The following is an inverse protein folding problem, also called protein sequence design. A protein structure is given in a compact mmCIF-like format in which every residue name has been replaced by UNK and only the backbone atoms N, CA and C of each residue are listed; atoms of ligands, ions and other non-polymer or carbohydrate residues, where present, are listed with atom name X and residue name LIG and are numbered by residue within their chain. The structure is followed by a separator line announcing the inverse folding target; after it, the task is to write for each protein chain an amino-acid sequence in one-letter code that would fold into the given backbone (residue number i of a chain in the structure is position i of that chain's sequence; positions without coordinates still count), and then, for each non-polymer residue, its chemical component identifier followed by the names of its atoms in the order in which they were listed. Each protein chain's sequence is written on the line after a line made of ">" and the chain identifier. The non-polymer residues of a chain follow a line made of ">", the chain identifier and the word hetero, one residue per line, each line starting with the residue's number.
data_IF_757018534958
#
_entry.id   IF_757018534958
#
_cell.length_a   1.000
_cell.length_b   1.000
_cell.length_c   1.000
_cell.angle_alpha   90.00
_cell.angle_beta   90.00
_cell.angle_gamma   90.00
#
_symmetry.space_group_name_H-M   'P 1'
#
loop_
_entity.id
_entity.type
_entity.pdbx_description
1 polymer ?
#
# COMPACT_ATOMS: atom_id res chain seq x y z
N UNK A 1 -21.55 18.17 4.72
CA UNK A 1 -20.68 19.28 4.05
C UNK A 1 -20.09 18.38 2.89
N UNK A 2 -19.66 17.55 2.99
CA UNK A 2 -18.96 16.38 1.64
C UNK A 2 -20.01 16.27 0.46
N UNK A 3 -20.97 15.91 1.07
CA UNK A 3 -22.32 15.78 -0.14
C UNK A 3 -23.03 16.90 -1.17
N UNK A 4 -22.38 18.28 -0.87
CA UNK A 4 -23.08 19.70 -1.42
C UNK A 4 -22.15 19.83 -2.30
N UNK A 5 -20.33 19.31 -1.49
CA UNK A 5 -19.25 19.99 -2.83
C UNK A 5 -19.26 18.62 -3.64
N UNK A 6 -19.47 17.79 -3.22
CA UNK A 6 -19.43 16.47 -4.25
C UNK A 6 -20.63 16.68 -5.43
N UNK A 7 -21.80 17.48 -5.15
CA UNK A 7 -22.74 18.08 -5.97
C UNK A 7 -22.45 19.09 -6.96
N UNK A 8 -22.03 20.05 -6.44
CA UNK A 8 -21.83 21.27 -6.88
C UNK A 8 -20.76 20.38 -8.21
N UNK A 9 -19.44 20.21 -7.63
CA UNK A 9 -18.18 19.83 -8.30
C UNK A 9 -18.87 18.92 -9.34
N UNK A 10 -19.75 17.37 -9.42
CA UNK A 10 -20.25 16.50 -10.21
C UNK A 10 -21.46 17.08 -11.23
N UNK A 11 -22.13 18.04 -10.58
CA UNK A 11 -23.23 18.09 -11.67
C UNK A 11 -22.80 18.52 -13.20
N UNK A 12 -22.19 19.69 -13.30
CA UNK A 12 -21.47 19.89 -14.40
C UNK A 12 -20.68 19.23 -14.95
N UNK A 13 -20.30 18.06 -14.20
CA UNK A 13 -19.23 17.13 -15.26
C UNK A 13 -20.56 15.96 -15.52
N UNK A 14 -21.81 15.54 -14.99
CA UNK A 14 -22.60 14.72 -15.65
C UNK A 14 -23.44 15.31 -16.71
N UNK A 15 -23.46 16.70 -16.34
CA UNK A 15 -24.25 17.44 -17.86
C UNK A 15 -23.28 17.78 -18.57
N UNK A 16 -22.02 17.62 -18.64
CA UNK A 16 -21.37 17.16 -20.01
C UNK A 16 -21.41 15.80 -20.42
N UNK A 17 -22.07 14.93 -19.46
CA UNK A 17 -22.03 13.50 -20.35
C UNK A 17 -23.33 13.78 -20.92
N UNK A 18 -23.95 14.55 -21.06
CA UNK A 18 -25.37 14.48 -22.12
C UNK A 18 -24.80 15.08 -23.55
N UNK A 19 -24.69 14.16 -24.25
CA UNK A 19 -24.21 14.55 -25.47
C UNK A 19 -24.92 15.33 -26.24
N UNK A 20 -24.56 16.83 -25.74
CA UNK A 20 -25.05 18.21 -26.83
C UNK A 20 -23.51 18.57 -27.21
N UNK A 21 -23.27 18.24 -28.62
CA UNK A 21 -22.89 19.05 -29.29
C UNK A 21 -21.18 19.62 -28.72
N UNK A 22 -20.05 18.98 -28.66
CA UNK A 22 -18.84 19.17 -29.35
C UNK A 22 -17.94 19.08 -30.57
N UNK A 23 -18.32 19.66 -31.50
CA UNK A 23 -18.14 19.47 -32.48
C UNK A 23 -16.67 19.41 -32.77
N UNK A 24 -15.89 18.61 -32.68
CA UNK A 24 -14.81 18.42 -33.01
C UNK A 24 -14.46 17.81 -35.18
N UNK A 25 -13.30 18.72 -35.32
CA UNK A 25 -13.69 18.40 -37.09
C UNK A 25 -12.53 17.42 -37.17
N UNK A 26 -13.33 16.09 -37.72
CA UNK A 26 -12.50 14.89 -38.02
C UNK A 26 -13.72 14.36 -39.28
N UNK A 27 -12.75 14.41 -40.28
CA UNK A 27 -13.06 13.87 -41.39
C UNK A 27 -13.90 12.47 -41.15
N UNK A 28 -14.86 12.95 -41.99
CA UNK A 28 -15.79 11.44 -42.13
C UNK A 28 -14.84 10.36 -43.12
N UNK A 29 -14.12 9.57 -42.79
CA UNK A 29 -13.66 8.59 -43.55
C UNK A 29 -14.76 7.32 -43.10
N UNK A 30 -15.29 6.52 -43.81
CA UNK A 30 -16.11 5.75 -43.56
C UNK A 30 -15.38 4.38 -43.49
N UNK A 31 -14.70 4.35 -42.13
CA UNK A 31 -14.20 3.39 -42.15
C UNK A 31 -14.35 2.55 -40.32
N UNK A 32 -14.18 1.13 -40.78
CA UNK A 32 -14.77 0.27 -39.64
C UNK A 32 -13.58 0.57 -38.18
N UNK A 33 -14.38 1.34 -36.91
CA UNK A 33 -13.43 1.63 -35.83
C UNK A 33 -12.31 0.56 -35.42
N UNK A 34 -11.25 0.55 -35.37
CA UNK A 34 -9.92 -0.16 -35.07
C UNK A 34 -9.74 0.47 -33.66
N UNK A 35 -10.05 -0.35 -33.00
CA UNK A 35 -9.44 -0.55 -31.20
C UNK A 35 -8.04 0.41 -31.33
N UNK A 36 -6.79 -0.84 -31.88
CA UNK A 36 -5.72 -0.02 -32.34
C UNK A 36 -5.24 1.18 -32.49
N UNK A 37 -5.29 1.64 -33.67
CA UNK A 37 -5.58 2.88 -34.38
C UNK A 37 -5.91 4.13 -33.29
N UNK A 38 -7.44 3.88 -32.43
CA UNK A 38 -7.78 4.74 -31.50
C UNK A 38 -6.97 4.79 -29.74
N UNK A 39 -6.81 3.96 -29.69
CA UNK A 39 -5.93 3.88 -28.59
C UNK A 39 -4.13 4.16 -28.82
N UNK A 40 -3.94 3.95 -30.22
CA UNK A 40 -2.52 4.83 -30.51
C UNK A 40 -2.58 6.59 -30.69
N UNK A 41 -3.99 6.98 -31.42
CA UNK A 41 -4.01 8.13 -32.41
C UNK A 41 -4.99 9.00 -30.99
N UNK A 42 -5.48 8.71 -30.13
CA UNK A 42 -6.52 9.29 -29.60
C UNK A 42 -6.02 9.36 -28.02
N UNK A 43 -5.60 8.29 -27.72
CA UNK A 43 -5.28 8.02 -25.94
C UNK A 43 -3.76 8.18 -25.98
N UNK A 44 -3.20 8.36 -26.83
CA UNK A 44 -1.22 8.50 -27.28
C UNK A 44 0.04 7.58 -26.40
N UNK A 45 -1.14 6.33 -26.86
CA UNK A 45 -0.14 5.09 -26.48
C UNK A 45 0.54 4.40 -27.56
N UNK A 46 1.96 3.71 -27.43
CA UNK A 46 2.92 3.29 -28.00
C UNK A 46 2.10 2.15 -28.95
N UNK A 47 2.19 1.97 -30.45
CA UNK A 47 1.93 0.66 -30.99
C UNK A 47 1.77 -0.91 -30.43
N UNK A 48 3.01 -0.99 -29.59
CA UNK A 48 3.05 -2.64 -29.10
C UNK A 48 1.89 -2.41 -27.34
N UNK A 49 1.85 -0.98 -26.96
CA UNK A 49 1.01 -1.33 -26.04
C UNK A 49 -0.71 -0.97 -26.47
N UNK A 50 -1.03 -0.39 -27.35
CA UNK A 50 -2.43 -0.38 -27.94
C UNK A 50 -2.72 -2.15 -28.67
N UNK A 51 -1.54 -2.76 -29.22
CA UNK A 51 -1.86 -3.98 -29.85
C UNK A 51 -2.33 -5.06 -28.43
N UNK A 52 -1.40 -4.96 -27.44
CA UNK A 52 -1.68 -5.70 -26.10
C UNK A 52 -3.21 -5.04 -25.33
N UNK A 53 -3.43 -4.32 -25.62
CA UNK A 53 -4.56 -3.37 -24.86
C UNK A 53 -6.15 -4.05 -25.67
N UNK A 54 -5.86 -3.49 -26.83
CA UNK A 54 -6.99 -4.11 -28.19
C UNK A 54 -7.36 -5.53 -27.99
N UNK A 55 -6.29 -6.54 -27.29
CA UNK A 55 -6.90 -7.76 -27.21
C UNK A 55 -7.91 -8.17 -26.19
N UNK A 56 -7.62 -7.51 -25.25
CA UNK A 56 -8.82 -7.23 -24.24
C UNK A 56 -10.22 -6.48 -24.21
N UNK A 57 -10.17 -6.24 -25.65
CA UNK A 57 -11.49 -4.94 -25.82
C UNK A 57 -11.99 -5.24 -27.03
N UNK A 58 -12.36 -6.55 -27.47
CA UNK A 58 -13.33 -7.42 -28.62
C UNK A 58 -14.46 -6.83 -28.73
N UNK A 59 -14.95 -5.83 -27.45
CA UNK A 59 -16.13 -5.15 -27.70
C UNK A 59 -16.56 -4.14 -27.94
N UNK A 60 -15.75 -3.14 -28.12
CA UNK A 60 -15.30 -1.65 -28.17
C UNK A 60 -15.23 -1.71 -29.66
N UNK A 61 -16.64 -1.25 -30.12
CA UNK A 61 -16.84 -1.08 -31.37
C UNK A 61 -17.06 0.51 -31.96
N UNK A 62 -16.87 1.37 -30.72
CA UNK A 62 -17.53 2.96 -31.41
C UNK A 62 -16.20 3.43 -30.26
N UNK A 63 -15.93 4.83 -30.56
CA UNK A 63 -15.34 5.77 -29.75
C UNK A 63 -15.82 6.32 -28.64
N UNK A 64 -17.31 6.36 -28.71
CA UNK A 64 -18.47 7.24 -27.99
C UNK A 64 -17.94 7.17 -26.05
N UNK A 65 -17.96 5.37 -25.58
CA UNK A 65 -17.44 5.47 -24.63
C UNK A 65 -16.36 5.75 -23.82
N UNK A 66 -15.30 5.57 -24.70
CA UNK A 66 -13.41 5.48 -24.21
C UNK A 66 -13.68 7.16 -24.18
N UNK A 67 -14.50 7.92 -25.18
CA UNK A 67 -13.94 9.26 -25.23
C UNK A 67 -14.50 10.42 -23.71
N UNK A 68 -15.86 9.89 -23.66
CA UNK A 68 -16.88 9.74 -22.04
C UNK A 68 -16.04 9.98 -21.01
N UNK A 69 -15.43 8.52 -20.77
CA UNK A 69 -14.21 7.99 -20.01
C UNK A 69 -13.07 8.84 -19.79
N UNK A 70 -12.49 9.78 -21.20
CA UNK A 70 -11.29 10.48 -21.29
C UNK A 70 -11.61 12.16 -20.65
N UNK A 71 -12.96 12.49 -21.43
CA UNK A 71 -13.26 13.55 -20.81
C UNK A 71 -13.77 13.99 -19.58
N UNK A 72 -14.17 13.02 -19.06
CA UNK A 72 -14.52 12.73 -17.27
C UNK A 72 -13.13 12.91 -16.90
N UNK A 73 -12.16 11.73 -16.24
CA UNK A 73 -11.09 11.65 -16.61
C UNK A 73 -10.31 13.06 -16.21
N UNK A 74 -10.33 13.79 -17.55
CA UNK A 74 -9.79 15.73 -17.85
C UNK A 74 -10.65 16.26 -16.38
N UNK A 75 -11.60 16.21 -16.35
CA UNK A 75 -12.79 17.13 -15.49
C UNK A 75 -12.58 16.70 -14.31
N UNK A 76 -12.17 15.29 -13.71
CA UNK A 76 -11.76 15.00 -12.46
C UNK A 76 -10.54 15.38 -11.74
N UNK A 77 -9.54 15.78 -12.83
CA UNK A 77 -7.98 16.40 -12.77
C UNK A 77 -6.87 15.74 -12.73
N UNK A 78 -7.26 13.97 -13.47
CA UNK A 78 -6.47 13.86 -13.77
C UNK A 78 -5.58 14.32 -15.46
N UNK A 79 -4.12 13.95 -15.63
CA UNK A 79 -3.73 14.60 -16.39
C UNK A 79 -3.84 13.32 -17.84
N UNK A 80 -3.87 13.59 -19.12
CA UNK A 80 -3.94 13.12 -19.97
C UNK A 80 -2.90 12.03 -20.02
N UNK A 81 -1.44 12.02 -19.80
CA UNK A 81 -0.48 11.16 -19.52
C UNK A 81 -1.51 10.08 -18.49
N UNK A 82 -1.64 10.17 -17.32
CA UNK A 82 -2.57 9.45 -16.01
C UNK A 82 -3.35 8.73 -16.82
N UNK A 83 -4.28 9.38 -17.57
CA UNK A 83 -5.33 8.85 -18.19
C UNK A 83 -4.96 7.96 -19.38
N UNK A 84 -4.18 8.07 -20.16
CA UNK A 84 -3.11 6.90 -21.36
C UNK A 84 -2.50 6.07 -20.22
N UNK A 85 -1.73 6.28 -19.63
CA UNK A 85 -0.96 5.08 -18.50
C UNK A 85 -2.37 4.46 -18.03
N UNK A 86 -3.37 4.73 -17.33
CA UNK A 86 -4.72 3.69 -16.87
C UNK A 86 -4.91 2.70 -18.07
N UNK A 87 -5.04 3.28 -19.49
CA UNK A 87 -5.28 2.48 -20.40
C UNK A 87 -4.34 1.22 -20.22
N UNK A 88 -2.90 1.92 -20.43
CA UNK A 88 -2.01 0.66 -20.41
C UNK A 88 -1.46 -0.37 -19.85
N UNK A 89 -1.95 0.10 -18.09
CA UNK A 89 -1.52 -0.82 -17.27
C UNK A 89 -2.75 -2.52 -16.76
N UNK A 90 -2.47 -3.33 -17.53
CA UNK A 90 -2.81 -4.71 -17.59
C UNK A 90 -3.84 -4.78 -17.48
N UNK A 91 -4.75 -4.09 -17.18
CA UNK A 91 -6.56 -4.12 -16.96
C UNK A 91 -7.61 -2.99 -17.67
N UNK A 92 -7.17 -2.61 -18.75
CA UNK A 92 -7.71 -1.35 -19.95
C UNK A 92 -9.15 -2.37 -19.48
N UNK A 93 -9.26 -3.04 -19.68
CA UNK A 93 -10.31 -3.35 -19.81
C UNK A 93 -11.54 -3.32 -18.93
N UNK A 94 -11.63 -2.97 -17.33
CA UNK A 94 -12.81 -2.01 -16.78
C UNK A 94 -12.50 -0.88 -17.31
N UNK A 95 -11.44 -0.11 -17.60
CA UNK A 95 -11.56 1.37 -17.74
C UNK A 95 -12.35 1.57 -19.04
N UNK A 96 -12.45 0.43 -19.73
CA UNK A 96 -13.10 1.04 -21.69
C UNK A 96 -14.25 0.53 -21.11
N UNK A 97 -15.00 -0.14 -20.35
CA UNK A 97 -16.17 -0.95 -19.88
C UNK A 97 -17.06 -0.03 -19.01
N UNK A 98 -16.51 1.17 -18.91
CA UNK A 98 -17.23 2.01 -18.30
C UNK A 98 -18.20 2.53 -18.16
N UNK A 99 -19.14 2.11 -17.50
CA UNK A 99 -20.82 2.50 -17.67
C UNK A 99 -21.01 3.92 -16.73
N UNK A 100 -21.88 4.44 -17.14
CA UNK A 100 -21.81 6.30 -16.06
C UNK A 100 -21.72 5.78 -14.77
N UNK A 101 -22.37 4.43 -14.42
CA UNK A 101 -22.36 4.08 -13.01
C UNK A 101 -20.76 3.91 -12.00
N UNK A 102 -20.23 3.92 -13.14
CA UNK A 102 -18.44 3.31 -13.04
C UNK A 102 -17.48 5.05 -12.87
N UNK A 103 -18.16 5.51 -13.79
CA UNK A 103 -17.59 7.12 -13.79
C UNK A 103 -18.03 7.86 -12.38
N UNK A 104 -19.35 7.60 -11.85
CA UNK A 104 -20.01 8.22 -10.70
C UNK A 104 -18.59 7.73 -9.26
N UNK A 105 -18.52 6.55 -9.61
CA UNK A 105 -17.39 5.79 -8.91
C UNK A 105 -16.27 6.15 -8.67
N UNK A 106 -15.62 6.57 -9.85
CA UNK A 106 -14.45 6.52 -9.99
C UNK A 106 -14.10 8.14 -9.44
N UNK A 107 -15.17 9.17 -9.69
CA UNK A 107 -15.18 10.67 -9.16
C UNK A 107 -15.29 10.46 -7.67
N UNK A 108 -16.34 9.73 -6.82
CA UNK A 108 -16.10 9.31 -5.37
C UNK A 108 -14.90 9.04 -5.00
N UNK A 109 -13.79 7.79 -5.71
CA UNK A 109 -13.23 7.93 -5.15
C UNK A 109 -11.68 8.90 -5.47
N UNK A 110 -11.83 9.32 -6.47
CA UNK A 110 -10.71 10.78 -6.84
C UNK A 110 -11.15 11.65 -5.83
N UNK A 111 -12.20 12.08 -5.05
CA UNK A 111 -12.60 12.73 -4.50
C UNK A 111 -11.72 12.29 -2.93
N UNK A 112 -12.40 11.23 -2.49
CA UNK A 112 -11.92 10.38 -1.23
C UNK A 112 -10.24 10.16 -1.07
N UNK A 113 -9.29 10.01 -2.17
CA UNK A 113 -8.22 9.28 -2.12
C UNK A 113 -7.57 10.39 -2.64
N UNK A 114 -7.94 11.64 -3.58
CA UNK A 114 -7.12 12.64 -3.34
C UNK A 114 -6.32 12.99 -4.82
N UNK A 115 -5.82 11.94 -5.50
CA UNK A 115 -5.20 11.70 -6.20
C UNK A 115 -5.14 10.08 -7.28
N UNK A 116 -5.30 10.31 -8.67
CA UNK A 116 -5.52 9.54 -9.69
C UNK A 116 -4.66 8.20 -9.13
N UNK A 117 -3.34 8.42 -8.87
CA UNK A 117 -2.32 7.04 -8.24
C UNK A 117 -2.61 6.58 -6.71
N UNK A 118 -3.56 7.27 -6.13
CA UNK A 118 -4.26 6.48 -4.95
C UNK A 118 -4.92 5.61 -5.12
N UNK A 119 -6.07 6.30 -5.86
CA UNK A 119 -6.83 5.54 -6.77
C UNK A 119 -6.55 4.54 -7.18
N UNK A 120 -5.62 4.16 -8.35
CA UNK A 120 -4.86 3.18 -8.82
C UNK A 120 -4.74 1.94 -8.07
N UNK A 121 -3.72 2.52 -7.06
CA UNK A 121 -3.23 1.88 -5.95
C UNK A 121 -4.40 1.09 -5.33
N UNK A 122 -5.26 1.48 -5.05
CA UNK A 122 -6.67 1.10 -4.23
C UNK A 122 -7.02 -0.10 -4.96
N UNK A 123 -7.38 0.51 -6.51
CA UNK A 123 -8.19 -0.97 -7.24
C UNK A 123 -6.83 -2.09 -7.60
N UNK A 124 -5.90 -1.67 -7.44
CA UNK A 124 -4.69 -2.92 -7.75
C UNK A 124 -4.84 -3.73 -5.86
N UNK A 125 -5.36 -3.26 -4.63
CA UNK A 125 -5.49 -3.85 -3.44
C UNK A 125 -6.58 -4.50 -3.90
N UNK A 126 -7.69 -3.62 -4.60
CA UNK A 126 -9.02 -4.83 -4.45
C UNK A 126 -9.71 -4.82 -6.17
N UNK A 127 -9.75 -5.69 -6.70
CA UNK A 127 -10.55 -5.86 -8.11
C UNK A 127 -11.83 -5.42 -7.99
N UNK A 128 -12.52 -5.25 -6.83
CA UNK A 128 -13.81 -4.79 -6.65
C UNK A 128 -14.37 -3.64 -6.64
N UNK A 129 -13.30 -2.71 -6.09
CA UNK A 129 -13.44 -1.16 -5.51
C UNK A 129 -14.13 -0.70 -6.54
N UNK A 130 -14.29 -0.99 -8.07
CA UNK A 130 -15.09 -0.03 -8.47
C UNK A 130 -16.61 -0.80 -9.34
N UNK A 131 -16.51 -2.04 -9.26
CA UNK A 131 -17.83 -2.98 -8.70
C UNK A 131 -18.80 -2.54 -7.69
N UNK A 132 -18.40 -2.39 -6.56
CA UNK A 132 -19.34 -2.51 -5.48
C UNK A 132 -20.05 -1.19 -5.18
N UNK A 133 -21.10 -1.05 -4.47
CA UNK A 133 -21.96 0.14 -4.26
C UNK A 133 -21.47 0.76 -3.28
N UNK A 134 -21.29 2.15 -3.70
CA UNK A 134 -20.49 3.17 -2.89
C UNK A 134 -21.27 3.60 -2.10
N UNK A 135 -22.52 3.31 -2.11
CA UNK A 135 -23.53 3.92 -1.07
C UNK A 135 -23.72 3.26 0.08
N UNK A 136 -24.08 2.04 -0.58
CA UNK A 136 -24.83 0.53 0.58
C UNK A 136 -23.58 0.41 1.42
N UNK A 137 -22.10 0.30 0.43
CA UNK A 137 -21.21 -0.42 1.29
C UNK A 137 -20.30 0.21 2.01
N UNK A 138 -19.41 0.85 0.51
CA UNK A 138 -18.20 1.68 0.93
C UNK A 138 -18.74 2.99 1.46
N UNK A 139 -19.74 3.73 1.90
CA UNK A 139 -19.56 4.94 2.66
C UNK A 139 -20.18 4.44 4.23
N UNK A 140 -21.13 3.12 4.34
CA UNK A 140 -20.96 2.61 5.62
C UNK A 140 -19.48 1.74 6.22
N UNK A 141 -19.08 1.68 5.56
CA UNK A 141 -17.58 1.42 5.63
C UNK A 141 -16.71 2.27 6.19
N UNK A 142 -16.32 3.47 5.43
CA UNK A 142 -15.98 4.73 5.82
C UNK A 142 -16.45 5.16 7.29
N UNK A 143 -17.70 5.25 7.46
CA UNK A 143 -18.32 6.06 8.50
C UNK A 143 -17.65 4.65 10.04
N UNK A 144 -18.02 3.86 9.56
CA UNK A 144 -17.76 2.39 11.08
C UNK A 144 -16.37 2.68 10.96
N UNK A 145 -15.55 3.18 10.08
CA UNK A 145 -13.66 3.34 10.55
C UNK A 145 -13.86 5.08 10.97
N UNK A 146 -14.35 5.44 10.42
CA UNK A 146 -14.36 7.09 11.25
C UNK A 146 -15.01 6.76 12.91
N UNK A 147 -15.58 6.31 12.96
CA UNK A 147 -16.18 5.77 14.44
C UNK A 147 -15.16 5.03 15.09
N UNK A 148 -14.18 4.50 14.49
CA UNK A 148 -13.21 3.74 14.96
C UNK A 148 -11.99 4.48 15.37
N UNK A 149 -12.19 6.12 15.61
CA UNK A 149 -11.18 7.01 16.06
C UNK A 149 -10.15 7.13 14.85
N UNK A 150 -10.83 6.74 13.40
CA UNK A 150 -9.36 6.96 12.65
C UNK A 150 -9.55 8.51 11.72
N UNK A 151 -8.56 9.06 11.23
CA UNK A 151 -8.66 10.00 10.52
C UNK A 151 -9.13 10.03 9.11
N UNK A 152 -9.67 10.78 8.37
CA UNK A 152 -10.02 10.73 6.80
C UNK A 152 -9.21 10.08 5.92
N UNK A 153 -7.80 10.92 6.83
CA UNK A 153 -6.07 10.25 5.92
C UNK A 153 -5.78 8.63 6.57
N UNK A 154 -6.24 8.80 7.63
CA UNK A 154 -5.95 6.75 7.88
C UNK A 154 -6.98 6.22 7.37
N UNK A 155 -8.19 6.54 7.18
CA UNK A 155 -8.85 5.94 6.42
C UNK A 155 -8.75 5.93 4.79
N UNK A 156 -8.30 6.80 4.41
CA UNK A 156 -7.99 6.93 2.81
C UNK A 156 -6.51 5.44 2.64
N UNK A 157 -5.72 5.96 3.58
CA UNK A 157 -4.47 5.28 3.37
C UNK A 157 -4.62 3.78 3.94
N UNK A 158 -5.75 3.32 4.53
CA UNK A 158 -6.01 2.02 5.18
C UNK A 158 -6.70 1.53 3.24
N UNK A 159 -7.36 2.02 2.78
CA UNK A 159 -8.29 2.21 1.40
C UNK A 159 -7.05 1.16 -0.09
N UNK A 160 -5.99 2.18 0.04
CA UNK A 160 -4.55 1.97 -0.82
C UNK A 160 -4.34 0.66 -0.43
N UNK A 161 -4.20 -0.39 0.51
CA UNK A 161 -3.43 -1.30 1.14
C UNK A 161 -3.90 -1.82 1.27
N UNK A 162 -5.31 -2.11 1.63
CA UNK A 162 -6.58 -2.96 2.06
C UNK A 162 -7.73 -2.53 1.74
N UNK A 163 -8.00 -2.44 0.62
CA UNK A 163 -9.21 -1.85 -0.54
C UNK A 163 -10.44 -2.74 -0.44
N UNK A 164 -9.75 -4.34 0.14
CA UNK A 164 -11.14 -5.07 0.12
C UNK A 164 -11.75 -4.35 1.34
N UNK A 165 -11.56 -4.25 2.30
CA UNK A 165 -11.85 -3.73 4.03
C UNK A 165 -13.25 -2.81 3.41
N UNK A 166 -13.07 -2.18 2.19
CA UNK A 166 -14.28 -1.28 1.90
C UNK A 166 -15.56 -2.07 1.11
N UNK A 167 -15.05 -2.82 0.57
CA UNK A 167 -15.61 -3.38 -0.32
C UNK A 167 -16.57 -5.15 0.19
N UNK A 168 -15.84 -5.50 1.59
CA UNK A 168 -16.89 -6.39 2.17
C UNK A 168 -18.22 -6.00 2.77
N UNK A 169 -18.83 -6.68 3.24
CA UNK A 169 -20.22 -6.44 4.14
C UNK A 169 -20.03 -5.71 4.69
N UNK A 170 -21.05 -4.57 5.71
CA UNK A 170 -20.45 -3.93 6.85
C UNK A 170 -19.77 -4.55 8.13
N UNK A 171 -20.78 -6.00 8.30
CA UNK A 171 -21.14 -6.93 9.47
C UNK A 171 -19.81 -8.10 9.28
N UNK A 172 -19.03 -8.30 8.39
CA UNK A 172 -17.59 -8.71 8.23
C UNK A 172 -16.33 -7.48 8.52
N UNK A 173 -16.93 -6.21 8.37
CA UNK A 173 -15.93 -5.43 8.69
C UNK A 173 -15.54 -5.06 10.36
N UNK A 174 -17.06 -4.71 11.00
CA UNK A 174 -17.34 -5.00 12.31
C UNK A 174 -16.84 -6.38 13.17
N UNK A 175 -16.90 -7.51 12.33
CA UNK A 175 -15.59 -8.47 12.65
C UNK A 175 -14.14 -8.63 12.86
N UNK A 176 -14.08 -7.71 11.40
CA UNK A 176 -12.05 -7.18 11.16
C UNK A 176 -11.94 -5.93 12.52
N UNK A 177 -13.05 -5.28 12.98
CA UNK A 177 -13.04 -4.17 14.04
C UNK A 177 -12.85 -5.04 15.44
N UNK A 178 -13.90 -5.90 15.83
CA UNK A 178 -13.69 -6.75 17.21
C UNK A 178 -12.02 -7.36 17.23
N UNK A 179 -11.74 -8.26 15.77
CA UNK A 179 -10.59 -8.98 15.96
C UNK A 179 -9.60 -7.97 16.27
N UNK A 180 -9.53 -6.95 15.65
CA UNK A 180 -8.43 -5.70 15.84
C UNK A 180 -8.60 -5.41 17.66
N UNK A 181 -9.54 -4.86 18.03
CA UNK A 181 -9.19 -4.84 19.45
C UNK A 181 -9.08 -5.81 20.36
N UNK A 182 -8.82 -7.09 20.16
CA UNK A 182 -8.72 -8.01 20.89
C UNK A 182 -7.34 -8.35 20.80
N UNK A 183 -6.33 -7.43 19.27
CA UNK A 183 -5.09 -6.98 20.19
C UNK A 183 -4.75 -6.25 20.88
N UNK A 184 -5.45 -5.03 21.57
CA UNK A 184 -5.12 -4.54 22.65
C UNK A 184 -4.79 -3.07 22.02
N UNK A 185 -5.55 -2.91 20.92
CA UNK A 185 -4.87 -1.54 19.91
C UNK A 185 -5.59 -0.25 20.17
N UNK A 186 -5.83 0.47 21.29
CA UNK A 186 -6.64 1.85 21.42
C UNK A 186 -6.68 2.24 19.81
N UNK A 187 -8.48 2.34 19.89
CA UNK A 187 -8.90 3.14 18.31
C UNK A 187 -8.35 4.31 18.02
N UNK A 188 -8.14 5.17 18.99
CA UNK A 188 -7.95 6.65 18.81
C UNK A 188 -6.32 7.02 17.97
N UNK A 189 -5.88 5.94 18.18
CA UNK A 189 -4.72 5.33 17.56
C UNK A 189 -4.35 5.46 16.30
N UNK A 190 -3.89 6.10 15.36
CA UNK A 190 -3.07 6.01 14.13
C UNK A 190 -2.39 5.03 13.78
N UNK A 191 -2.26 4.00 14.81
CA UNK A 191 -2.03 2.20 15.20
C UNK A 191 -2.70 1.64 14.70
N UNK A 192 -3.89 1.84 15.30
CA UNK A 192 -5.76 1.05 15.21
C UNK A 192 -5.66 0.74 13.30
N UNK A 193 -5.61 1.12 12.14
CA UNK A 193 -5.53 1.09 10.70
C UNK A 193 -4.28 -0.08 10.47
N UNK A 194 -3.30 0.03 11.26
CA UNK A 194 -2.25 -1.40 11.70
C UNK A 194 -2.61 -2.66 11.67
N UNK A 195 -3.61 -2.31 13.31
CA UNK A 195 -4.24 -3.28 13.56
C UNK A 195 -5.17 -3.99 12.93
N UNK A 196 -6.08 -3.37 12.21
CA UNK A 196 -6.63 -3.76 10.74
C UNK A 196 -6.34 -4.27 9.80
N UNK A 197 -5.06 -3.83 9.49
CA UNK A 197 -4.43 -4.67 8.46
C UNK A 197 -3.81 -5.54 8.93
N UNK A 198 -3.41 -6.39 9.94
CA UNK A 198 -3.20 -7.53 10.43
C UNK A 198 -3.83 -8.61 10.60
N UNK A 199 -5.26 -8.15 11.05
CA UNK A 199 -6.33 -8.84 11.15
C UNK A 199 -7.31 -9.54 9.66
N UNK A 200 -7.04 -8.72 8.97
CA UNK A 200 -7.39 -8.68 7.39
C UNK A 200 -6.35 -9.36 6.48
N UNK A 201 -4.70 -9.47 7.08
CA UNK A 201 -4.07 -10.37 6.07
C UNK A 201 -3.60 -11.58 6.94
N UNK A 202 -3.94 -11.74 8.36
CA UNK A 202 -4.41 -12.92 9.06
C UNK A 202 -5.21 -13.34 9.89
N UNK A 203 -5.48 -14.82 10.21
CA UNK A 203 -6.63 -15.26 10.28
C UNK A 203 -6.32 -15.78 11.80
N UNK A 204 -7.22 -15.66 12.79
CA UNK A 204 -6.99 -15.43 14.56
C UNK A 204 -6.05 -16.51 15.12
N UNK A 205 -6.34 -18.14 14.01
CA UNK A 205 -5.57 -19.29 14.31
C UNK A 205 -3.96 -18.99 14.13
N UNK A 206 -3.44 -18.52 13.00
CA UNK A 206 -2.32 -17.68 12.57
C UNK A 206 -1.91 -16.68 13.51
N UNK A 207 -3.05 -15.58 14.13
CA UNK A 207 -2.64 -14.99 14.64
C UNK A 207 -1.85 -16.12 15.94
N UNK A 208 -2.94 -16.63 16.73
CA UNK A 208 -2.34 -17.59 17.95
C UNK A 208 -1.25 -17.69 17.78
N UNK A 209 -0.76 -18.96 17.20
CA UNK A 209 0.12 -19.77 16.42
C UNK A 209 1.44 -18.88 16.19
N UNK A 210 1.46 -17.54 15.85
CA UNK A 210 2.61 -16.56 15.89
C UNK A 210 2.80 -16.10 17.18
N UNK A 211 2.13 -15.75 17.78
CA UNK A 211 1.83 -15.16 19.53
C UNK A 211 2.62 -16.51 20.08
N UNK A 212 2.31 -17.79 20.47
CA UNK A 212 2.75 -18.56 20.81
C UNK A 212 4.18 -18.79 20.43
N UNK A 213 4.21 -18.92 19.06
CA UNK A 213 6.12 -19.07 18.64
C UNK A 213 6.69 -17.83 19.62
N UNK A 214 6.20 -16.37 19.12
CA UNK A 214 6.98 -15.47 20.09
C UNK A 214 7.03 -15.59 21.34
N UNK A 215 6.31 -16.05 22.30
CA UNK A 215 6.22 -15.80 23.72
C UNK A 215 7.50 -16.74 23.99
N UNK A 216 7.32 -18.30 22.71
CA UNK A 216 8.32 -19.34 23.46
C UNK A 216 10.02 -19.06 23.03
N UNK A 217 9.94 -18.56 21.75
CA UNK A 217 11.14 -17.57 21.37
C UNK A 217 11.88 -16.85 22.25
N UNK A 218 11.52 -16.10 22.81
CA UNK A 218 11.75 -14.67 23.70
C UNK A 218 11.29 -15.22 25.10
N UNK A 219 11.02 -16.16 25.74
CA UNK A 219 10.89 -16.54 26.80
C UNK A 219 10.43 -15.31 27.84
N UNK A 220 9.17 -14.54 27.14
CA UNK A 220 8.77 -13.48 27.56
C UNK A 220 6.84 -14.12 28.38
N UNK A 221 6.26 -13.28 29.04
CA UNK A 221 5.55 -13.39 29.72
C UNK A 221 4.65 -12.82 28.56
N UNK A 222 2.87 -13.43 28.65
CA UNK A 222 1.72 -13.20 27.71
C UNK A 222 1.72 -11.49 27.48
N UNK A 223 1.45 -11.16 28.81
CA UNK A 223 1.05 -9.83 28.85
C UNK A 223 2.49 -8.63 28.06
N UNK A 224 3.42 -9.08 28.40
CA UNK A 224 4.81 -8.50 27.53
C UNK A 224 4.54 -8.38 26.38
N UNK A 225 4.54 -9.70 25.51
CA UNK A 225 4.06 -9.73 24.34
C UNK A 225 3.07 -9.05 23.84
N UNK A 226 1.71 -9.40 24.36
CA UNK A 226 1.08 -8.36 24.05
C UNK A 226 1.07 -7.11 24.01
N UNK A 227 1.46 -6.03 24.82
CA UNK A 227 2.03 -4.99 24.76
C UNK A 227 3.39 -4.45 23.39
N UNK A 228 3.88 -5.70 23.29
CA UNK A 228 4.57 -5.22 22.19
C UNK A 228 4.02 -5.37 20.67
N UNK A 229 2.83 -6.53 20.87
CA UNK A 229 2.12 -6.68 19.61
C UNK A 229 1.33 -5.35 19.17
N UNK A 230 0.57 -4.86 20.80
CA UNK A 230 -0.27 -3.47 20.60
C UNK A 230 0.41 -2.55 20.05
N UNK A 231 1.54 -2.16 20.52
CA UNK A 231 2.48 -1.65 19.79
C UNK A 231 3.16 -1.28 18.08
N UNK A 232 3.10 -2.53 17.83
CA UNK A 232 3.18 -2.95 16.54
C UNK A 232 2.69 -3.76 16.07
N UNK A 233 1.03 -3.96 15.41
CA UNK A 233 0.75 -5.26 15.14
C UNK A 233 1.13 -5.74 13.39
N UNK A 234 2.09 -5.05 13.00
CA UNK A 234 2.40 -5.67 11.79
C UNK A 234 4.00 -6.33 11.73
N UNK A 235 4.53 -6.49 13.27
CA UNK A 235 5.06 -7.55 13.88
C UNK A 235 4.33 -9.48 13.21
N UNK A 236 3.17 -9.03 13.57
CA UNK A 236 2.65 -10.43 13.31
C UNK A 236 2.92 -10.83 12.08
N UNK A 237 2.73 -9.78 10.73
CA UNK A 237 2.71 -10.22 9.01
C UNK A 237 4.09 -10.99 8.58
N UNK A 238 5.07 -10.51 9.80
CA UNK A 238 6.73 -10.93 9.86
C UNK A 238 6.54 -12.93 9.20
N UNK A 239 7.48 -13.55 8.90
CA UNK A 239 7.31 -15.11 8.29
C UNK A 239 8.12 -15.41 9.94
N UNK A 240 7.39 -16.54 10.07
CA UNK A 240 7.95 -17.22 11.48
C UNK A 240 9.56 -17.48 11.31
N UNK A 241 10.15 -17.57 10.06
CA UNK A 241 11.09 -17.98 10.28
C UNK A 241 12.38 -17.19 10.01
N UNK A 242 11.69 -15.82 9.69
CA UNK A 242 12.55 -14.78 9.61
C UNK A 242 12.56 -14.22 11.31
N UNK A 243 11.42 -14.33 12.00
CA UNK A 243 11.68 -14.02 13.12
C UNK A 243 12.50 -14.83 14.19
N UNK A 244 12.43 -16.54 13.68
CA UNK A 244 12.92 -17.11 14.25
C UNK A 244 14.32 -16.64 14.38
N UNK A 245 15.15 -16.26 13.38
CA UNK A 245 16.32 -15.82 12.98
C UNK A 245 16.66 -14.73 13.84
N UNK A 246 15.89 -13.89 13.79
CA UNK A 246 16.43 -12.95 14.34
C UNK A 246 16.07 -12.45 16.01
N UNK A 247 15.45 -13.57 16.65
CA UNK A 247 15.63 -14.00 17.88
C UNK A 247 16.95 -14.36 18.32
N UNK A 248 17.12 -15.29 17.47
CA UNK A 248 18.45 -16.19 17.50
C UNK A 248 19.92 -15.14 17.29
N UNK A 249 19.74 -14.63 16.46
CA UNK A 249 20.63 -13.28 16.58
C UNK A 249 20.73 -12.22 17.27
N UNK A 250 19.76 -11.51 17.69
CA UNK A 250 19.60 -10.79 19.28
C UNK A 250 19.92 -11.09 20.49
N UNK A 251 20.01 -12.50 21.23
CA UNK A 251 19.79 -13.59 21.69
C UNK A 251 21.68 -14.10 21.63
N UNK A 252 21.80 -14.45 21.05
CA UNK A 252 22.78 -15.32 20.86
C UNK A 252 24.17 -14.61 20.07
N UNK A 253 23.72 -14.03 19.25
CA UNK A 253 25.30 -13.17 18.50
C UNK A 253 25.59 -12.00 19.54
N UNK A 254 24.11 -11.13 19.59
CA UNK A 254 24.62 -9.78 20.27
C UNK A 254 24.34 -9.66 21.63
N UNK A 255 23.89 -10.80 22.21
CA UNK A 255 23.74 -10.82 23.77
C UNK A 255 22.60 -10.62 24.47
N UNK A 256 21.72 -9.98 23.80
CA UNK A 256 20.67 -8.90 24.08
C UNK A 256 19.53 -9.94 25.27
N UNK A 257 19.69 -9.38 26.26
CA UNK A 257 18.38 -10.10 27.36
C UNK A 257 17.24 -9.97 26.87
N UNK A 258 16.46 -11.29 26.77
CA UNK A 258 15.15 -11.20 26.43
C UNK A 258 14.12 -9.64 26.33
N UNK A 259 14.05 -9.45 27.70
CA UNK A 259 13.24 -8.62 27.99
C UNK A 259 13.44 -7.23 27.41
N UNK A 260 15.04 -6.65 26.78
CA UNK A 260 14.97 -5.79 26.22
C UNK A 260 14.50 -6.09 24.94
N UNK A 261 15.17 -7.02 24.10
CA UNK A 261 14.51 -7.33 22.79
C UNK A 261 13.18 -7.25 22.68
N UNK A 262 11.84 -7.69 23.20
CA UNK A 262 10.40 -7.46 23.44
C UNK A 262 10.01 -5.64 23.41
N UNK A 263 11.02 -5.11 24.36
CA UNK A 263 10.45 -4.02 24.19
C UNK A 263 11.11 -2.80 23.20
N UNK A 264 11.98 -3.68 22.26
CA UNK A 264 12.19 -3.49 21.06
C UNK A 264 11.89 -3.62 19.45
N UNK A 265 10.86 -3.69 19.12
CA UNK A 265 10.10 -4.93 18.94
C UNK A 265 10.52 -4.57 16.94
N UNK A 266 10.80 -2.70 17.06
CA UNK A 266 10.99 -2.40 15.61
C UNK A 266 12.09 -2.84 15.27
N UNK A 267 13.09 -3.71 16.25
CA UNK A 267 14.38 -4.69 15.51
C UNK A 267 13.82 -6.21 14.45
N UNK A 268 12.24 -6.29 14.44
CA UNK A 268 11.72 -7.56 14.12
C UNK A 268 11.51 -6.83 12.63
N UNK A 269 11.42 -5.90 12.06
CA UNK A 269 10.87 -5.44 10.99
C UNK A 269 11.96 -4.75 10.30
N UNK A 270 13.34 -4.45 10.83
CA UNK A 270 14.56 -4.13 9.97
C UNK A 270 15.11 -5.80 9.02
N UNK A 271 15.78 -5.34 8.36
CA UNK A 271 16.37 -6.36 7.56
C UNK A 271 17.28 -6.95 8.56
N UNK A 272 16.98 -8.35 8.51
CA UNK A 272 18.91 -9.32 9.20
C UNK A 272 19.75 -9.42 8.92
N UNK A 273 20.12 -9.70 7.43
CA UNK A 273 21.45 -9.73 6.65
C UNK A 273 21.62 -8.31 6.70
N UNK A 274 20.94 -7.39 5.86
CA UNK A 274 20.85 -6.17 5.24
C UNK A 274 21.12 -5.03 5.97
N UNK A 275 21.07 -5.08 7.72
CA UNK A 275 20.51 -3.95 8.38
C UNK A 275 21.33 -4.59 9.53
N UNK A 276 20.50 -5.82 10.42
CA UNK A 276 20.87 -5.84 12.00
C UNK A 276 22.25 -6.24 11.50
N UNK A 277 22.71 -7.56 11.48
CA UNK A 277 24.32 -7.94 11.34
C UNK A 277 25.33 -7.04 10.47
N UNK A 278 24.90 -6.56 9.53
CA UNK A 278 25.92 -5.05 9.63
C UNK A 278 26.34 -4.06 10.38
N UNK A 279 25.11 -3.87 11.36
CA UNK A 279 25.05 -2.62 12.08
C UNK A 279 25.84 -3.24 13.53
N UNK A 280 25.85 -4.81 13.58
CA UNK A 280 26.42 -5.23 14.83
C UNK A 280 27.43 -5.68 14.44
N UNK A 281 28.42 -5.68 13.40
CA UNK A 281 29.83 -6.13 13.15
C UNK A 281 30.59 -4.93 13.33
N UNK A 282 29.91 -3.37 12.80
CA UNK A 282 30.01 -2.09 12.78
C UNK A 282 30.49 -1.89 14.60
N UNK A 283 29.04 -2.29 15.33
CA UNK A 283 29.60 -1.70 16.95
C UNK A 283 30.67 -2.69 17.66
N UNK A 284 30.72 -3.75 17.26
CA UNK A 284 31.99 -4.23 17.61
C UNK A 284 33.27 -3.90 17.21
N UNK A 285 33.77 -3.87 16.09
CA UNK A 285 34.61 -3.20 15.01
C UNK A 285 34.84 -1.95 16.49
N UNK A 286 33.99 -0.71 16.48
CA UNK A 286 34.16 0.38 17.71
C UNK A 286 34.06 0.23 18.72
N UNK A 287 33.85 -0.75 19.41
CA UNK A 287 34.20 -1.01 20.82
C UNK A 287 35.01 -1.38 21.19
N UNK A 288 35.73 -2.52 20.24
CA UNK A 288 37.25 -3.05 20.02
C UNK A 288 38.31 -1.76 20.59
N UNK A 289 37.87 -0.32 18.93
CA UNK A 289 39.02 0.58 19.44
C UNK A 289 38.31 1.25 20.32
N UNK A 290 37.90 1.47 21.60
CA UNK A 290 37.09 2.04 22.71
C UNK A 290 36.13 3.26 21.86
N UNK A 291 35.88 3.13 20.59
CA UNK A 291 34.90 3.96 20.26
C UNK A 291 33.45 3.88 20.68
N UNK A 292 32.49 5.15 20.99
CA UNK A 292 31.06 5.35 21.22
C UNK A 292 30.58 5.14 20.10
N UNK A 293 29.39 4.36 19.82
CA UNK A 293 28.44 3.73 19.37
C UNK A 293 27.65 5.74 18.94
N UNK A 294 27.37 6.59 17.69
CA UNK A 294 26.05 7.49 17.38
C UNK A 294 25.68 7.40 16.07
N UNK A 295 24.41 7.94 15.63
CA UNK A 295 23.80 7.37 14.74
C UNK A 295 24.28 8.09 13.25
N UNK A 296 25.66 9.07 13.48
CA UNK A 296 26.47 9.63 12.09
C UNK A 296 27.69 9.19 11.98
N UNK A 297 27.55 7.58 11.43
CA UNK A 297 28.58 6.56 11.98
C UNK A 297 29.99 6.51 10.87
N UNK A 298 29.36 6.06 9.27
CA UNK A 298 30.90 5.84 8.71
C UNK A 298 31.97 7.16 8.30
N UNK A 299 31.07 8.45 8.20
CA UNK A 299 32.04 9.26 8.15
C UNK A 299 32.69 9.69 9.43
N UNK A 300 32.23 9.75 10.36
CA UNK A 300 33.07 10.58 11.46
C UNK A 300 33.87 9.75 12.38
N UNK A 301 34.18 8.29 12.07
CA UNK A 301 35.43 7.44 12.27
C UNK A 301 36.32 7.10 11.19
N UNK A 302 35.83 7.20 10.18
CA UNK A 302 36.90 7.01 8.73
C UNK A 302 38.02 7.14 8.76
N UNK A 303 38.79 7.91 9.77
CA UNK A 303 40.13 8.41 10.00
C UNK A 303 40.68 7.03 11.09
N UNK A 304 39.68 7.38 12.17
CA UNK A 304 40.42 6.45 13.35
C UNK A 304 39.65 5.07 13.10
N UNK A 305 38.96 4.45 12.16
CA UNK A 305 38.92 2.75 11.10
C UNK A 305 38.77 3.36 10.10
N UNK A 306 40.23 3.14 9.46
CA UNK A 306 40.27 3.20 7.67
C UNK A 306 39.76 1.75 7.05
N UNK A 307 38.95 1.86 6.32
CA UNK A 307 37.91 0.84 5.62
C UNK A 307 36.94 0.57 6.21
N UNK A 308 36.60 0.84 7.39
CA UNK A 308 35.11 0.86 7.89
C UNK A 308 34.03 0.98 6.94
N UNK A 309 33.81 1.90 6.09
CA UNK A 309 32.65 2.12 5.63
C UNK A 309 32.09 0.97 4.17
N UNK A 310 33.66 0.76 3.88
CA UNK A 310 33.94 -0.94 3.05
C UNK A 310 33.50 -1.75 3.42
N UNK A 311 34.03 -2.17 4.46
CA UNK A 311 33.30 -3.38 5.07
C UNK A 311 32.11 -3.23 5.79
N UNK A 312 31.19 -1.99 5.86
CA UNK A 312 30.12 -1.96 6.05
C UNK A 312 29.11 -2.23 4.91
N UNK A 313 29.49 -1.54 3.65
CA UNK A 313 28.76 -1.82 2.71
C UNK A 313 29.20 -3.17 2.08
N UNK A 314 30.56 -3.71 2.00
CA UNK A 314 30.43 -5.56 1.74
C UNK A 314 29.38 -6.39 2.19
N UNK A 315 29.56 -6.14 3.94
CA UNK A 315 28.32 -6.28 5.05
C UNK A 315 26.76 -6.05 4.36
N UNK A 316 26.30 -5.50 4.18
CA UNK A 316 25.25 -4.78 3.35
C UNK A 316 24.70 -5.38 2.14
N UNK A 317 26.20 -5.88 1.24
CA UNK A 317 26.13 -6.91 0.05
C UNK A 317 25.80 -8.05 0.36
N UNK A 318 26.20 -8.63 2.20
CA UNK A 318 25.86 -10.05 2.73
C UNK A 318 27.28 -10.63 2.24
N UNK A 319 27.71 -9.80 2.00
CA UNK A 319 29.65 -10.48 2.11
C UNK A 319 30.23 -10.40 3.57
N UNK A 320 30.75 -11.48 4.08
CA UNK A 320 31.29 -11.02 5.43
C UNK A 320 32.70 -10.95 5.01
N UNK A 321 32.75 -9.25 5.41
CA UNK A 321 33.86 -8.54 5.36
C UNK A 321 35.14 -9.14 6.24
N UNK A 322 36.07 -9.49 5.07
CA UNK A 322 37.40 -9.88 6.35
C UNK A 322 37.52 -8.73 7.00
N UNK A 323 38.10 -9.74 8.13
CA UNK A 323 38.17 -8.92 9.74
C UNK A 323 39.14 -7.69 9.28
N UNK A 324 38.36 -6.51 9.63
CA UNK A 324 39.48 -5.40 9.74
C UNK A 324 39.97 -5.45 10.78
N UNK A 325 41.68 -5.77 10.59
CA UNK A 325 42.45 -5.97 11.72
C UNK A 325 42.82 -5.18 12.81
N UNK A 326 42.42 -5.83 13.72
CA UNK A 326 41.82 -5.78 14.98
C UNK A 326 42.79 -4.81 15.65
#
# INVERSE_FOLDING_TARGET
>A
MLRHQLQERLLPALRAVNPLHHRHLFSTSSGRFVVEDYLVDTCGLTPAQARKASKYLPHLKSPEKPDAVRAFLTVAGVSEADAATAITRDRAAPLLQISPLMVSRLAFYLSFLGSYDNVHTAIRSSGYLLSTHVDNVVKPNIELLLQCGLTPRDVATLCSRVGVLFTEEPERVKEMVARADKLGVPRNAGMFKRALQTVHNLNPRTISAKMDFLKKALGCSESELAIAVCQIPTLLTTSVGKLGRTVEFLKVDVGLEPGFIVRRQRLFIYGLEKRLIPRHYVIKVLKAKGLRFTERMLERHKESVPGLASAYAAACAGKVPSEIIL
#
